data_IF_204184365476
#
_entry.id   IF_204184365476
#
_cell.length_a   1.000
_cell.length_b   1.000
_cell.length_c   1.000
_cell.angle_alpha   90.00
_cell.angle_beta   90.00
_cell.angle_gamma   90.00
#
_symmetry.space_group_name_H-M   'P 1'
#
loop_
_entity.id
_entity.type
_entity.pdbx_description
1 polymer ?
#
# COMPACT_ATOMS: atom_id res chain seq x y z
N UNK A 1 -14.29 -28.92 -15.71
CA UNK A 1 -14.37 -28.30 -14.65
C UNK A 1 -13.15 -28.15 -14.03
N UNK A 2 -12.15 -29.22 -13.39
CA UNK A 2 -10.56 -28.96 -13.27
C UNK A 2 -9.96 -28.31 -14.30
N UNK A 3 -9.64 -28.84 -15.49
CA UNK A 3 -9.06 -28.31 -16.60
C UNK A 3 -9.10 -26.81 -16.53
N UNK A 4 -10.90 -26.43 -16.60
CA UNK A 4 -10.82 -24.81 -16.45
C UNK A 4 -10.16 -23.86 -15.37
N UNK A 5 -10.53 -24.83 -13.88
CA UNK A 5 -10.07 -23.92 -12.66
C UNK A 5 -8.34 -24.19 -12.77
N UNK A 6 -7.73 -25.18 -13.69
CA UNK A 6 -6.17 -24.86 -13.58
C UNK A 6 -5.54 -24.13 -14.75
N UNK A 7 -6.32 -23.64 -15.59
CA UNK A 7 -6.10 -22.67 -17.22
C UNK A 7 -6.36 -21.24 -16.49
N UNK A 8 -7.58 -21.24 -15.62
CA UNK A 8 -7.84 -19.74 -15.10
C UNK A 8 -6.42 -19.30 -13.64
N UNK A 9 -6.27 -20.82 -13.21
CA UNK A 9 -5.33 -20.19 -11.89
C UNK A 9 -3.88 -19.93 -12.44
N UNK A 10 -3.64 -20.69 -13.69
CA UNK A 10 -2.00 -20.40 -14.31
C UNK A 10 -2.43 -19.34 -15.13
N UNK A 11 -3.29 -18.50 -15.71
CA UNK A 11 -3.60 -17.26 -16.58
C UNK A 11 -3.42 -16.10 -15.06
N UNK A 12 -3.61 -16.29 -14.07
CA UNK A 12 -3.18 -15.48 -13.04
C UNK A 12 -1.90 -14.93 -12.55
N UNK A 13 -1.12 -16.24 -13.13
CA UNK A 13 0.08 -15.87 -12.63
C UNK A 13 1.27 -14.70 -13.68
N UNK A 14 0.46 -14.89 -14.77
CA UNK A 14 1.32 -13.75 -15.71
C UNK A 14 0.51 -12.35 -15.64
N UNK A 15 -1.05 -12.45 -15.30
CA UNK A 15 -1.55 -10.98 -15.06
C UNK A 15 -1.10 -10.29 -13.69
N UNK A 16 -1.09 -11.48 -12.42
CA UNK A 16 -0.11 -10.18 -11.46
C UNK A 16 1.02 -10.05 -11.45
N UNK A 17 2.12 -11.09 -12.13
CA UNK A 17 3.32 -10.67 -12.86
C UNK A 17 3.07 -9.32 -13.42
N UNK A 18 2.30 -9.24 -14.47
CA UNK A 18 1.98 -7.73 -15.47
C UNK A 18 1.77 -6.35 -14.43
N UNK A 19 0.86 -7.13 -13.57
CA UNK A 19 0.51 -5.75 -12.90
C UNK A 19 1.44 -5.69 -11.66
N UNK A 20 2.25 -6.53 -10.94
CA UNK A 20 3.75 -6.03 -10.33
C UNK A 20 4.50 -5.56 -10.77
N UNK A 21 4.46 -6.12 -12.02
CA UNK A 21 5.95 -5.29 -13.31
C UNK A 21 5.13 -3.86 -12.87
N UNK A 22 3.93 -3.02 -13.68
CA UNK A 22 3.51 -2.34 -13.86
C UNK A 22 3.76 -0.92 -12.64
N UNK A 23 3.41 -1.69 -11.78
CA UNK A 23 3.27 -0.82 -10.40
C UNK A 23 4.82 -0.73 -9.82
N UNK A 24 5.82 -1.77 -10.02
CA UNK A 24 6.82 -1.75 -9.59
C UNK A 24 7.91 -0.61 -10.94
N UNK A 25 7.37 -0.30 -12.44
CA UNK A 25 8.09 0.23 -13.15
C UNK A 25 7.22 2.21 -12.60
N UNK A 26 5.97 1.82 -11.95
CA UNK A 26 5.46 3.16 -11.91
C UNK A 26 5.99 3.82 -10.71
N UNK A 27 6.62 3.27 -9.93
CA UNK A 27 7.28 3.40 -8.21
C UNK A 27 8.43 3.47 -8.80
N UNK A 28 9.50 3.32 -9.54
CA UNK A 28 10.71 3.51 -9.90
C UNK A 28 10.54 5.30 -10.68
N UNK A 29 9.49 5.31 -11.57
CA UNK A 29 9.92 7.03 -12.01
C UNK A 29 8.67 7.75 -11.08
N UNK A 30 8.23 7.47 -10.12
CA UNK A 30 7.51 8.44 -8.96
C UNK A 30 9.00 8.87 -8.09
N UNK A 31 9.24 10.12 -8.74
CA UNK A 31 10.21 11.14 -7.86
C UNK A 31 9.56 10.91 -6.28
N UNK A 32 10.35 11.21 -5.34
CA UNK A 32 9.97 11.25 -3.70
C UNK A 32 9.99 9.85 -2.99
N UNK A 33 11.15 9.04 -3.51
CA UNK A 33 11.05 7.49 -2.79
C UNK A 33 11.56 7.43 -1.49
N UNK A 34 11.42 6.31 -1.08
CA UNK A 34 11.30 6.54 0.59
C UNK A 34 12.22 6.25 1.07
N UNK A 35 14.08 6.76 0.38
CA UNK A 35 15.15 7.22 1.20
C UNK A 35 15.10 8.63 0.59
N UNK A 36 14.56 9.36 -0.21
CA UNK A 36 14.44 11.03 -0.35
C UNK A 36 13.89 11.50 1.05
N UNK A 37 12.32 10.60 1.25
CA UNK A 37 11.45 10.91 2.76
C UNK A 37 11.96 10.67 3.89
N UNK A 38 12.88 9.47 4.14
CA UNK A 38 13.58 9.16 5.03
C UNK A 38 15.23 10.20 5.57
N UNK A 39 15.44 10.55 4.30
CA UNK A 39 16.37 11.95 3.99
C UNK A 39 15.97 13.18 4.68
N UNK A 40 15.04 13.54 4.12
CA UNK A 40 14.31 14.45 4.66
C UNK A 40 13.56 14.01 5.71
N UNK A 41 12.92 13.57 6.63
CA UNK A 41 12.54 13.50 7.91
C UNK A 41 14.15 13.40 8.76
N UNK A 42 15.13 12.87 8.49
CA UNK A 42 16.25 12.91 9.12
C UNK A 42 17.10 14.60 9.39
N UNK A 43 16.53 15.19 8.16
CA UNK A 43 17.08 16.43 7.84
C UNK A 43 15.91 17.30 8.56
N UNK A 44 14.59 17.08 8.50
CA UNK A 44 13.79 17.97 9.42
C UNK A 44 13.62 17.31 11.21
N UNK A 45 14.04 16.51 11.35
CA UNK A 45 13.84 15.95 13.45
C UNK A 45 15.17 16.63 13.92
N UNK A 46 16.55 17.10 12.91
CA UNK A 46 17.82 17.80 13.70
C UNK A 46 17.21 19.29 13.86
N UNK A 47 16.45 19.39 12.95
CA UNK A 47 16.31 21.03 13.27
C UNK A 47 15.17 21.84 14.49
N UNK A 48 14.34 20.39 14.97
CA UNK A 48 13.57 20.93 16.10
C UNK A 48 13.78 20.53 17.72
N UNK A 49 15.30 20.27 17.80
CA UNK A 49 15.70 20.38 19.23
C UNK A 49 16.63 21.41 19.24
N UNK A 50 16.62 22.38 18.75
CA UNK A 50 17.57 23.41 18.78
C UNK A 50 16.90 24.82 19.86
N UNK A 51 15.81 24.59 20.87
CA UNK A 51 15.38 25.72 21.66
C UNK A 51 15.39 25.08 23.40
N UNK A 52 16.62 24.66 24.13
CA UNK A 52 16.11 25.07 25.20
C UNK A 52 17.67 24.32 26.02
N UNK A 53 18.42 25.48 26.80
CA UNK A 53 19.65 24.85 27.20
C UNK A 53 20.81 25.37 26.94
N UNK A 54 21.31 26.43 27.61
CA UNK A 54 22.46 27.38 27.87
C UNK A 54 23.00 26.38 28.90
N UNK A 55 24.75 25.49 28.61
CA UNK A 55 25.15 25.09 29.25
C UNK A 55 25.90 23.50 28.93
N UNK A 56 27.16 24.05 28.49
CA UNK A 56 28.45 23.51 28.35
C UNK A 56 28.24 22.60 27.63
N UNK A 57 29.93 22.55 27.16
CA UNK A 57 30.47 20.73 26.41
C UNK A 57 29.97 20.92 24.84
N UNK A 58 31.05 21.53 23.85
CA UNK A 58 31.08 21.46 22.57
C UNK A 58 29.90 20.44 21.83
N UNK A 59 29.08 21.01 21.95
CA UNK A 59 27.98 19.98 20.61
C UNK A 59 28.40 20.42 19.10
N UNK A 60 28.67 19.27 18.41
CA UNK A 60 29.17 18.80 17.14
C UNK A 60 27.71 19.38 16.55
N UNK A 61 27.72 20.73 16.17
CA UNK A 61 26.69 21.32 15.42
C UNK A 61 26.91 21.83 14.08
N UNK A 62 27.66 21.06 13.81
CA UNK A 62 27.86 20.92 11.76
C UNK A 62 28.36 19.90 11.11
N UNK A 63 27.68 18.67 11.51
CA UNK A 63 27.64 17.51 10.35
C UNK A 63 26.44 17.26 10.06
N UNK A 64 26.43 17.58 8.73
CA UNK A 64 25.36 16.86 7.90
C UNK A 64 25.52 15.43 8.39
N UNK A 65 24.21 15.02 8.65
CA UNK A 65 23.94 13.01 8.25
C UNK A 65 25.31 12.70 7.86
N UNK A 66 26.02 11.89 9.35
CA UNK A 66 26.95 11.02 9.11
C UNK A 66 27.01 10.25 7.49
N UNK A 67 27.96 10.28 6.86
CA UNK A 67 28.19 9.60 5.61
C UNK A 67 27.75 8.31 6.25
N UNK A 68 27.81 7.71 7.12
CA UNK A 68 28.12 5.85 7.60
C UNK A 68 26.70 5.81 7.97
N UNK A 69 25.62 6.59 8.30
CA UNK A 69 24.17 5.82 8.42
C UNK A 69 23.76 6.32 7.13
N UNK A 70 23.95 7.31 6.71
CA UNK A 70 23.50 7.12 4.87
C UNK A 70 23.95 5.45 4.43
N UNK A 71 25.16 5.65 4.71
CA UNK A 71 25.72 4.41 3.94
C UNK A 71 24.70 2.54 4.22
N UNK A 72 25.03 3.03 5.65
CA UNK A 72 23.39 1.83 6.30
C UNK A 72 22.39 2.00 5.41
N UNK A 73 21.86 2.79 5.89
CA UNK A 73 20.71 3.12 5.07
C UNK A 73 20.71 2.90 3.36
N UNK A 74 21.09 3.24 2.93
CA UNK A 74 21.86 3.01 1.45
C UNK A 74 21.78 1.56 1.24
N UNK A 75 22.35 0.64 2.30
CA UNK A 75 22.39 -1.04 2.15
C UNK A 75 21.68 -1.49 2.78
N UNK A 76 20.52 -1.11 3.96
CA UNK A 76 19.65 -2.17 4.38
C UNK A 76 18.53 -1.76 3.70
N UNK A 77 18.16 -0.35 2.87
CA UNK A 77 17.18 -0.11 1.64
C UNK A 77 17.41 -0.80 0.33
N UNK A 78 18.53 -1.33 0.36
CA UNK A 78 18.95 -2.60 -0.81
C UNK A 78 19.27 -1.40 -1.95
N UNK A 79 19.59 -0.10 -2.19
CA UNK A 79 19.32 0.65 -3.68
C UNK A 79 21.02 0.90 -4.04
N UNK A 80 21.90 0.17 -3.54
CA UNK A 80 23.19 -0.44 -4.21
C UNK A 80 22.96 -1.39 -5.35
N UNK A 81 21.65 -2.13 -5.62
CA UNK A 81 21.36 -3.38 -6.73
C UNK A 81 20.77 -2.66 -7.68
N UNK A 82 21.10 -3.31 -8.69
CA UNK A 82 20.37 -3.38 -10.06
C UNK A 82 19.17 -3.11 -9.96
N UNK A 83 18.26 -2.86 -10.68
CA UNK A 83 16.50 -2.49 -10.62
C UNK A 83 16.02 -3.49 -10.86
N UNK A 84 17.09 -4.71 -11.54
CA UNK A 84 16.42 -6.02 -12.15
C UNK A 84 16.54 -7.22 -10.36
N UNK A 85 17.70 -7.11 -10.10
CA UNK A 85 17.89 -7.39 -8.48
C UNK A 85 17.05 -7.25 -7.71
N UNK A 86 16.57 -5.74 -7.59
CA UNK A 86 15.67 -5.59 -6.55
C UNK A 86 13.94 -5.87 -6.84
N UNK A 87 13.99 -5.92 -8.16
CA UNK A 87 12.37 -6.82 -8.73
C UNK A 87 12.43 -7.95 -8.41
N UNK A 88 13.32 -8.87 -8.62
CA UNK A 88 13.87 -10.40 -8.54
C UNK A 88 13.64 -10.95 -6.99
N UNK A 89 14.17 -9.76 -5.80
CA UNK A 89 14.22 -9.85 -4.70
C UNK A 89 13.07 -9.53 -3.70
N UNK A 90 12.15 -8.62 -4.60
CA UNK A 90 10.78 -7.71 -4.36
C UNK A 90 9.55 -8.94 -4.82
N UNK A 91 9.79 -10.21 -5.85
CA UNK A 91 9.22 -10.92 -5.79
C UNK A 91 9.04 -12.48 -5.25
N UNK A 92 10.94 -12.32 -4.77
CA UNK A 92 10.88 -13.90 -3.54
C UNK A 92 10.12 -13.27 -2.56
N UNK A 93 10.71 -12.12 -1.81
CA UNK A 93 9.63 -11.54 -0.61
C UNK A 93 8.38 -11.68 -0.67
N UNK A 94 7.23 -11.22 -1.66
CA UNK A 94 5.80 -11.31 -2.13
C UNK A 94 5.90 -13.34 -1.98
N UNK A 95 6.55 -13.95 -2.31
CA UNK A 95 6.49 -15.37 -2.54
C UNK A 95 6.70 -16.23 -1.59
N UNK A 96 7.33 -15.20 -0.60
CA UNK A 96 7.63 -16.10 0.71
C UNK A 96 6.54 -15.48 2.05
N UNK A 97 5.33 -15.02 1.23
CA UNK A 97 4.89 -14.07 2.25
C UNK A 97 4.69 -12.69 3.21
N UNK A 98 6.19 -12.79 2.80
CA UNK A 98 7.14 -11.18 3.47
C UNK A 98 6.67 -9.95 2.89
N UNK A 99 5.25 -9.18 3.28
CA UNK A 99 5.46 -7.93 2.74
C UNK A 99 6.06 -7.33 2.72
N UNK A 100 6.79 -7.15 2.94
CA UNK A 100 7.71 -6.05 3.91
C UNK A 100 7.01 -5.18 4.85
N UNK A 101 7.51 -4.50 5.26
CA UNK A 101 7.29 -3.19 6.31
C UNK A 101 6.78 -1.87 5.59
N UNK A 102 5.85 -1.42 6.42
CA UNK A 102 5.21 -0.49 5.43
C UNK A 102 6.08 0.84 5.65
N UNK A 103 6.41 1.48 4.21
CA UNK A 103 7.24 3.00 4.15
C UNK A 103 6.66 4.13 4.70
N UNK A 104 5.68 4.21 5.44
CA UNK A 104 5.07 4.81 5.46
C UNK A 104 4.10 5.08 7.36
N UNK A 105 4.44 4.14 7.89
CA UNK A 105 4.07 3.75 9.22
C UNK A 105 4.72 2.86 10.10
N UNK A 106 5.79 2.02 9.68
CA UNK A 106 7.16 1.72 10.28
C UNK A 106 6.46 0.42 10.78
N UNK A 107 5.32 0.30 10.68
CA UNK A 107 4.38 -1.37 10.76
C UNK A 107 4.41 -2.11 9.94
N UNK A 108 4.56 -3.30 9.89
CA UNK A 108 4.23 -4.83 8.93
C UNK A 108 2.76 -4.09 8.09
N UNK A 109 3.44 -4.90 6.81
CA UNK A 109 2.25 -4.49 6.17
C UNK A 109 0.90 -5.65 6.45
N UNK A 110 1.62 -6.67 7.00
CA UNK A 110 0.15 -7.66 7.56
C UNK A 110 -0.29 -7.23 8.70
N UNK A 111 0.05 -6.08 9.61
CA UNK A 111 -1.13 -5.20 10.96
C UNK A 111 -1.74 -4.19 10.29
N UNK A 112 -0.81 -3.35 8.98
CA UNK A 112 -2.21 -2.63 8.18
C UNK A 112 -3.08 -3.01 7.90
N UNK A 113 -3.12 -4.58 6.80
CA UNK A 113 -4.05 -5.27 6.27
C UNK A 113 -5.05 -5.37 7.53
N UNK A 114 -4.48 -6.13 8.76
CA UNK A 114 -5.58 -6.41 9.57
C UNK A 114 -6.45 -4.77 10.31
N UNK A 115 -5.22 -4.26 10.87
CA UNK A 115 -6.14 -2.89 10.52
C UNK A 115 -7.32 -2.35 9.93
N UNK A 116 -7.84 -2.42 8.47
CA UNK A 116 -8.19 -1.64 7.36
C UNK A 116 -9.36 -3.03 7.18
N UNK A 117 -9.27 -3.94 7.90
CA UNK A 117 -10.03 -5.43 7.02
C UNK A 117 -11.39 -4.78 7.53
N UNK A 118 -11.44 -4.56 9.32
CA UNK A 118 -13.09 -4.40 9.91
C UNK A 118 -13.47 -3.03 8.87
N UNK A 119 -13.01 -2.14 9.05
CA UNK A 119 -14.08 -1.33 8.26
C UNK A 119 -13.99 -1.29 6.61
N UNK A 120 -13.36 -2.34 5.88
CA UNK A 120 -14.22 -2.62 4.64
C UNK A 120 -15.08 -4.17 4.62
N UNK A 121 -15.28 -4.62 5.86
CA UNK A 121 -16.04 -6.05 5.79
C UNK A 121 -17.71 -4.96 6.68
N UNK A 122 -17.10 -3.95 7.32
CA UNK A 122 -18.44 -3.60 7.83
C UNK A 122 -19.23 -2.39 6.36
N UNK A 123 -18.47 -1.88 5.64
CA UNK A 123 -18.50 -0.93 4.69
C UNK A 123 -19.35 -2.04 3.64
N UNK A 124 -18.47 -3.05 3.19
CA UNK A 124 -19.18 -4.00 2.36
C UNK A 124 -20.19 -4.20 2.64
N UNK A 125 -20.93 -5.12 4.16
CA UNK A 125 -22.07 -5.58 4.56
C UNK A 125 -23.17 -4.37 4.68
N UNK A 126 -22.67 -3.19 5.41
CA UNK A 126 -23.49 -2.30 5.08
C UNK A 126 -24.13 -1.94 3.64
N UNK A 127 -23.29 -1.59 3.08
CA UNK A 127 -23.80 -1.43 1.17
C UNK A 127 -24.56 -2.97 0.30
N UNK A 128 -23.56 -3.97 1.00
CA UNK A 128 -25.25 -5.28 0.63
C UNK A 128 -26.04 -5.36 1.38
N UNK A 129 -26.43 -5.31 2.44
CA UNK A 129 -27.50 -4.84 3.26
C UNK A 129 -28.49 -4.20 2.48
N UNK A 130 -27.99 -2.41 2.67
CA UNK A 130 -28.73 -1.47 2.55
C UNK A 130 -29.63 -1.77 0.28
N UNK A 131 -28.31 -2.31 -0.11
CA UNK A 131 -29.00 -2.21 -1.76
C UNK A 131 -29.81 -3.45 -1.61
N UNK A 132 -29.88 -4.64 -1.11
CA UNK A 132 -30.96 -5.74 -1.20
C UNK A 132 -32.28 -5.66 -0.26
N UNK A 133 -31.84 -4.21 0.94
CA UNK A 133 -33.34 -3.88 1.70
C UNK A 133 -33.97 -3.04 0.26
N UNK A 134 -33.25 -2.25 -0.49
CA UNK A 134 -33.94 -1.28 -0.95
C UNK A 134 -34.04 -1.74 -2.69
N UNK A 135 -33.46 -2.89 -3.36
CA UNK A 135 -33.34 -2.98 -4.72
C UNK A 135 -34.66 -4.13 -4.64
N UNK A 136 -34.43 -5.46 -3.70
CA UNK A 136 -35.41 -6.32 -3.78
C UNK A 136 -36.61 -5.96 -3.60
N UNK A 137 -36.98 -5.38 -2.81
CA UNK A 137 -38.73 -4.63 -2.40
C UNK A 137 -39.04 -4.06 -3.61
N UNK A 138 -38.19 -2.65 -4.18
CA UNK A 138 -38.30 -2.00 -5.37
C UNK A 138 -38.55 -3.20 -6.50
N UNK A 139 -38.05 -4.29 -6.58
CA UNK A 139 -37.50 -5.30 -8.07
C UNK A 139 -38.92 -6.06 -7.84
N UNK A 140 -39.42 -6.36 -6.12
CA UNK A 140 -40.68 -6.88 -6.58
C UNK A 140 -42.11 -6.07 -7.05
N UNK A 141 -41.77 -4.65 -6.30
CA UNK A 141 -43.06 -4.03 -6.73
C UNK A 141 -43.03 -3.24 -7.94
N UNK A 142 -41.88 -3.60 -8.44
CA UNK A 142 -42.18 -3.43 -10.29
C UNK A 142 -42.98 -4.50 -10.92
N UNK A 143 -42.23 -5.60 -10.53
CA UNK A 143 -42.72 -7.15 -11.02
C UNK A 143 -44.45 -7.67 -10.94
N UNK A 144 -44.98 -7.22 -9.76
CA UNK A 144 -46.10 -7.12 -8.84
C UNK A 144 -46.85 -5.99 -10.01
N UNK A 145 -46.59 -4.81 -10.21
CA UNK A 145 -47.35 -3.33 -11.15
C UNK A 145 -46.73 -3.26 -12.22
N UNK A 146 -46.34 -4.63 -12.72
CA UNK A 146 -46.17 -4.18 -14.33
C UNK A 146 -47.65 -3.32 -15.36
N UNK A 147 -46.48 -2.27 -15.82
CA UNK A 147 -47.92 -1.68 -16.83
C UNK A 147 -48.14 -0.30 -15.92
N UNK A 148 -47.47 -0.06 -14.80
CA UNK A 148 -48.23 0.95 -13.88
C UNK A 148 -47.00 2.59 -14.24
N UNK A 149 -47.62 3.97 -14.05
CA UNK A 149 -46.99 4.84 -14.43
C UNK A 149 -45.71 4.82 -12.89
N UNK A 150 -45.43 4.20 -12.33
CA UNK A 150 -44.29 4.23 -11.14
C UNK A 150 -43.42 2.78 -12.23
N UNK A 151 -43.62 2.07 -13.08
CA UNK A 151 -42.98 1.16 -13.90
C UNK A 151 -41.89 2.08 -15.09
N UNK A 152 -42.82 3.19 -15.37
CA UNK A 152 -42.35 3.69 -16.32
C UNK A 152 -41.02 5.03 -15.94
N UNK A 153 -41.72 5.65 -14.74
CA UNK A 153 -40.02 6.47 -14.06
C UNK A 153 -39.60 6.24 -13.32
N UNK A 154 -39.48 4.54 -12.79
CA UNK A 154 -38.96 3.98 -11.97
C UNK A 154 -37.51 3.06 -12.67
#
# INVERSE_FOLDING_TARGET
>A
MLTYILRRLLLMVPTLLGVVTLTFVVTQFVPGGPVEQVMMQLRHGTSRGGEAGAGGGGYHGSQGVDPQQIEQIKKEFGFDKPPLTRYVLMLKNYATFNLGQSYYQHDSVWDVIRSKLPVSITLGLWTVLLTYLISVPLGIAKAVRNGSRFDTVT
#
